data_IF_423652370890
#
_entry.id   IF_423652370890
#
_cell.length_a   1.000
_cell.length_b   1.000
_cell.length_c   1.000
_cell.angle_alpha   90.00
_cell.angle_beta   90.00
_cell.angle_gamma   90.00
#
_symmetry.space_group_name_H-M   'P 1'
#
loop_
_entity.id
_entity.type
_entity.pdbx_description
1 polymer ?
#
# COMPACT_ATOMS: atom_id res chain seq x y z
N UNK A 1 5.93 7.01 -24.28
CA UNK A 1 7.06 5.81 -24.31
C UNK A 1 8.33 6.12 -24.43
N UNK A 2 9.05 6.55 -23.15
CA UNK A 2 10.03 7.60 -23.27
C UNK A 2 11.34 6.59 -23.22
N UNK A 3 12.25 6.11 -24.21
CA UNK A 3 13.27 5.39 -24.16
C UNK A 3 14.41 5.82 -23.65
N UNK A 4 14.41 4.99 -22.05
CA UNK A 4 16.14 5.21 -20.97
C UNK A 4 17.29 4.26 -21.22
N UNK A 5 17.19 3.46 -22.25
CA UNK A 5 18.32 2.79 -22.78
C UNK A 5 17.81 0.79 -22.20
N UNK A 6 18.45 0.38 -23.14
CA UNK A 6 18.47 -1.40 -22.76
C UNK A 6 18.37 -1.76 -21.73
N UNK A 7 16.82 -1.86 -20.92
CA UNK A 7 16.11 -2.72 -19.92
C UNK A 7 14.89 -2.22 -19.89
N UNK A 8 13.95 -2.82 -19.74
CA UNK A 8 12.67 -2.64 -19.12
C UNK A 8 12.72 -1.40 -18.15
N UNK A 9 11.78 -0.46 -18.38
CA UNK A 9 11.17 0.19 -17.58
C UNK A 9 9.78 0.06 -16.50
N UNK A 10 9.90 -0.06 -15.69
CA UNK A 10 8.87 -0.92 -14.61
C UNK A 10 8.34 0.32 -13.97
N UNK A 11 6.98 0.73 -13.99
CA UNK A 11 6.80 2.14 -13.72
C UNK A 11 5.32 1.96 -13.13
N UNK A 12 4.23 2.52 -12.08
CA UNK A 12 3.51 2.25 -11.74
C UNK A 12 2.69 3.56 -11.62
N UNK A 13 1.36 3.61 -11.68
CA UNK A 13 0.82 4.80 -11.88
C UNK A 13 -0.13 4.69 -10.10
N UNK A 14 0.55 5.62 -9.35
CA UNK A 14 -0.59 6.05 -7.97
C UNK A 14 -1.25 7.24 -8.32
N UNK A 15 -2.58 6.98 -8.58
CA UNK A 15 -3.33 7.91 -8.36
C UNK A 15 -4.01 8.62 -7.51
N UNK A 16 -4.69 10.08 -7.91
CA UNK A 16 -4.76 11.02 -6.73
C UNK A 16 -6.09 10.37 -6.18
N UNK A 17 -6.11 9.98 -4.63
CA UNK A 17 -6.75 9.57 -3.77
C UNK A 17 -7.73 10.54 -3.82
N UNK A 18 -7.82 11.45 -3.67
CA UNK A 18 -8.60 12.73 -3.36
C UNK A 18 -10.09 13.03 -4.47
N UNK A 19 -9.67 12.28 -5.71
CA UNK A 19 -11.00 12.01 -6.77
C UNK A 19 -11.81 11.02 -6.28
N UNK A 20 -11.67 10.23 -5.27
CA UNK A 20 -12.28 9.25 -4.71
C UNK A 20 -12.27 9.13 -3.40
N UNK A 21 -13.39 10.66 -2.54
CA UNK A 21 -13.05 10.40 -1.44
C UNK A 21 -13.82 9.64 -0.25
N UNK A 22 -14.61 8.68 -1.12
CA UNK A 22 -15.18 7.09 -0.84
C UNK A 22 -14.20 6.30 -1.64
N UNK A 23 -13.45 5.28 -1.51
CA UNK A 23 -13.30 4.14 -2.04
C UNK A 23 -11.83 3.91 -2.45
N UNK A 24 -11.20 4.70 -2.50
CA UNK A 24 -9.90 4.60 -2.81
C UNK A 24 -9.02 4.69 -1.91
N UNK A 25 -9.31 4.61 -0.47
CA UNK A 25 -8.41 4.89 0.90
C UNK A 25 -8.71 3.90 1.97
N UNK A 26 -8.43 3.01 2.66
CA UNK A 26 -8.91 2.37 3.64
C UNK A 26 -9.94 3.19 4.97
N UNK A 27 -9.10 4.50 4.75
CA UNK A 27 -10.50 5.68 5.64
C UNK A 27 -9.63 6.61 5.06
N UNK A 28 -11.22 7.57 5.48
CA UNK A 28 -11.00 9.08 5.10
C UNK A 28 -10.83 10.08 6.31
N UNK A 29 -9.84 9.71 6.97
CA UNK A 29 -9.59 10.50 8.41
C UNK A 29 -7.91 10.36 8.04
N UNK A 30 -7.19 11.32 7.91
CA UNK A 30 -5.74 11.14 8.45
C UNK A 30 -4.74 11.43 9.39
N UNK A 31 -3.57 10.77 9.24
CA UNK A 31 -2.74 10.82 10.26
C UNK A 31 -2.30 12.49 9.93
N UNK A 32 -1.76 13.05 9.17
CA UNK A 32 -0.77 13.75 8.42
C UNK A 32 -1.78 14.75 7.89
N UNK A 33 -2.59 14.79 8.07
CA UNK A 33 -3.31 16.14 7.82
C UNK A 33 -4.17 16.45 6.22
N UNK A 34 -3.68 15.16 5.20
CA UNK A 34 -3.82 15.12 3.65
C UNK A 34 -4.26 13.55 3.80
N UNK A 35 -5.47 12.92 3.69
CA UNK A 35 -6.17 11.95 3.60
C UNK A 35 -5.53 11.08 2.40
N UNK A 36 -5.90 11.59 1.46
CA UNK A 36 -5.86 11.82 -0.25
C UNK A 36 -3.81 11.30 0.08
N UNK A 37 -3.47 11.92 0.52
CA UNK A 37 -1.68 11.61 0.46
C UNK A 37 -1.38 10.23 1.64
N UNK A 38 -2.02 10.44 2.04
CA UNK A 38 -2.03 9.18 3.31
C UNK A 38 -2.37 7.89 2.62
N UNK A 39 -3.48 7.84 1.92
CA UNK A 39 -3.85 6.57 1.01
C UNK A 39 -3.01 6.24 -0.10
N UNK A 40 -2.04 7.51 -0.71
CA UNK A 40 -0.94 6.66 -1.92
C UNK A 40 -0.19 6.19 -0.97
N UNK A 41 0.10 6.11 0.21
CA UNK A 41 1.73 5.65 0.60
C UNK A 41 1.19 3.97 0.40
N UNK A 42 -0.18 3.55 0.97
CA UNK A 42 -0.68 2.55 0.92
C UNK A 42 -0.58 2.02 -0.46
N UNK A 43 -1.07 2.70 -1.68
CA UNK A 43 -0.59 1.62 -2.69
C UNK A 43 0.38 2.06 -3.61
N UNK A 44 1.11 3.22 -2.95
CA UNK A 44 2.84 2.70 -3.11
C UNK A 44 3.37 1.47 -2.81
N UNK A 45 3.08 1.10 -1.49
CA UNK A 45 3.52 -0.20 -0.71
C UNK A 45 2.96 -1.19 -1.60
N UNK A 46 1.64 -1.28 -1.95
CA UNK A 46 1.69 -2.27 -2.87
C UNK A 46 1.97 -2.65 -4.44
N UNK A 47 2.12 -1.34 -5.28
CA UNK A 47 2.93 -1.82 -6.05
C UNK A 47 4.46 -1.85 -5.91
N UNK A 48 5.19 -1.38 -5.31
CA UNK A 48 6.57 -1.78 -4.40
C UNK A 48 6.67 -3.25 -4.79
N UNK A 49 5.84 -3.91 -3.81
CA UNK A 49 5.45 -5.20 -3.57
C UNK A 49 5.39 -6.04 -4.90
N UNK A 50 4.81 -5.76 -5.68
CA UNK A 50 4.38 -6.38 -7.17
C UNK A 50 5.51 -6.60 -7.64
N UNK A 51 6.09 -4.97 -7.73
CA UNK A 51 7.18 -4.51 -8.48
C UNK A 51 8.61 -5.44 -7.91
N UNK A 52 8.65 -5.79 -6.76
CA UNK A 52 9.69 -6.62 -6.46
C UNK A 52 9.53 -8.23 -6.64
N UNK A 53 8.39 -8.46 -6.35
CA UNK A 53 7.93 -10.24 -6.52
C UNK A 53 8.37 -10.47 -7.64
N UNK A 54 7.99 -9.58 -8.87
CA UNK A 54 7.85 -9.97 -10.67
C UNK A 54 7.37 -8.50 -11.51
N UNK A 55 7.95 -7.43 -11.83
CA UNK A 55 8.15 -6.55 -12.45
C UNK A 55 7.58 -6.51 -14.06
N UNK A 56 7.03 -7.37 -14.54
CA UNK A 56 6.34 -8.01 -15.70
C UNK A 56 5.03 -8.26 -15.33
N UNK A 57 3.79 -7.37 -15.56
CA UNK A 57 2.61 -7.77 -15.41
C UNK A 57 1.91 -8.66 -16.60
N UNK A 58 2.43 -9.10 -17.64
CA UNK A 58 2.41 -10.05 -18.03
C UNK A 58 2.58 -11.74 -17.78
N UNK A 59 3.86 -11.55 -16.91
CA UNK A 59 4.62 -12.87 -16.60
C UNK A 59 4.31 -12.76 -14.28
N UNK A 60 3.52 -12.28 -14.50
CA UNK A 60 3.98 -12.10 -12.45
C UNK A 60 3.69 -13.31 -12.34
N UNK A 61 3.71 -13.63 -10.50
CA UNK A 61 3.70 -15.04 -9.97
C UNK A 61 2.23 -14.67 -9.45
N UNK A 62 1.64 -14.54 -10.46
CA UNK A 62 -0.51 -14.21 -9.84
C UNK A 62 -0.53 -16.15 -9.40
N UNK A 63 -1.60 -16.08 -8.59
CA UNK A 63 -2.11 -17.32 -8.58
C UNK A 63 -3.21 -17.51 -9.29
N UNK A 64 -3.99 -18.95 -9.65
CA UNK A 64 -4.68 -19.67 -10.07
C UNK A 64 -6.47 -18.37 -10.39
N UNK A 65 -5.81 -17.24 -9.36
CA UNK A 65 -7.40 -16.33 -9.50
C UNK A 65 -6.96 -14.97 -10.00
N UNK A 66 -5.88 -14.50 -10.50
CA UNK A 66 -4.99 -13.95 -12.02
C UNK A 66 -4.91 -12.91 -10.34
N UNK A 67 -4.38 -13.18 -8.87
CA UNK A 67 -4.19 -12.05 -8.09
C UNK A 67 -2.33 -12.48 -7.50
N UNK A 68 -1.97 -11.06 -7.78
CA UNK A 68 -0.39 -11.16 -7.42
C UNK A 68 -0.41 -10.77 -5.75
N UNK A 69 0.95 -10.84 -5.39
CA UNK A 69 0.87 -11.32 -3.82
C UNK A 69 0.69 -9.75 -3.08
N UNK A 70 0.33 -8.49 -3.69
CA UNK A 70 -0.41 -6.99 -2.42
C UNK A 70 -1.58 -7.32 -3.34
N UNK A 71 -2.08 -7.33 -4.57
CA UNK A 71 -3.89 -7.61 -4.81
C UNK A 71 -4.53 -8.45 -3.70
N UNK A 72 -4.08 -10.21 -3.19
CA UNK A 72 -4.43 -11.05 -2.22
C UNK A 72 -4.88 -10.13 -1.03
N UNK A 73 -4.36 -9.33 -0.69
CA UNK A 73 -4.47 -8.33 0.77
C UNK A 73 -4.79 -7.01 0.57
N UNK A 74 -5.42 -6.28 -0.94
CA UNK A 74 -5.85 -5.13 -1.12
C UNK A 74 -6.68 -5.20 0.20
N UNK A 75 -6.64 -3.63 0.73
CA UNK A 75 -7.68 -3.28 1.62
C UNK A 75 -7.44 -4.06 2.80
N UNK A 76 -6.76 -4.98 2.96
CA UNK A 76 -5.88 -5.84 4.39
C UNK A 76 -5.07 -5.17 4.92
N UNK A 77 -5.76 -4.31 5.73
CA UNK A 77 -4.47 -3.18 6.76
C UNK A 77 -4.13 -3.87 7.90
N UNK A 78 -4.68 -5.44 8.65
CA UNK A 78 -4.48 -6.04 9.54
C UNK A 78 -4.60 -5.09 10.48
N UNK A 79 -3.74 -5.73 12.17
CA UNK A 79 -3.81 -4.93 13.15
C UNK A 79 -3.37 -3.05 13.33
N UNK A 80 -4.37 -2.74 13.82
CA UNK A 80 -4.54 -1.46 13.84
C UNK A 80 -4.75 -0.18 14.87
N UNK A 81 -3.83 0.59 15.25
CA UNK A 81 -3.73 0.99 16.28
C UNK A 81 -4.49 3.10 16.00
N UNK A 82 -5.08 3.56 17.47
CA UNK A 82 -5.64 5.17 17.25
C UNK A 82 -5.02 6.20 17.27
N UNK A 83 -5.62 6.80 16.78
CA UNK A 83 -4.37 8.22 16.74
C UNK A 83 -5.63 9.36 16.51
N UNK A 84 -5.33 10.33 17.04
CA UNK A 84 -6.23 11.50 16.97
C UNK A 84 -5.49 13.23 15.94
N UNK A 85 -6.33 13.61 15.11
CA UNK A 85 -5.49 15.27 15.09
C UNK A 85 -5.74 15.42 15.50
N UNK A 86 -4.89 17.16 14.89
CA UNK A 86 -5.20 18.42 16.16
C UNK A 86 -6.58 18.78 15.85
N UNK A 87 -7.44 18.61 15.43
CA UNK A 87 -9.17 18.41 15.85
C UNK A 87 -9.71 17.91 16.65
N UNK A 88 -9.54 16.56 17.00
CA UNK A 88 -9.60 15.58 17.99
C UNK A 88 -10.07 14.66 16.96
N UNK A 89 -10.46 14.80 15.78
CA UNK A 89 -10.78 12.82 15.04
C UNK A 89 -10.06 11.99 14.94
N UNK A 90 -10.90 10.90 14.89
CA UNK A 90 -9.89 9.44 15.11
C UNK A 90 -9.63 9.29 13.86
N UNK A 91 -8.46 8.77 13.64
CA UNK A 91 -7.61 7.58 12.83
C UNK A 91 -7.26 6.37 12.88
N UNK A 92 -7.08 5.76 12.35
CA UNK A 92 -6.22 4.51 12.19
C UNK A 92 -5.03 4.27 11.85
N UNK A 93 -4.08 3.81 12.09
CA UNK A 93 -2.43 3.85 12.04
C UNK A 93 -2.12 1.92 12.02
N UNK A 94 -0.81 1.70 11.28
CA UNK A 94 -0.78 0.36 11.48
C UNK A 94 1.18 0.42 11.06
N UNK A 95 1.80 1.69 10.69
CA UNK A 95 3.26 2.23 10.45
C UNK A 95 3.01 3.43 10.92
N UNK A 96 4.60 3.12 11.54
CA UNK A 96 5.42 5.26 11.85
C UNK A 96 6.13 4.62 11.41
N UNK A 97 6.38 5.73 10.51
CA UNK A 97 7.32 6.32 9.85
C UNK A 97 8.52 7.23 10.20
N UNK A 98 9.41 7.90 9.45
CA UNK A 98 10.56 8.45 10.00
C UNK A 98 9.79 10.29 10.67
N UNK A 99 10.37 10.65 11.53
CA UNK A 99 9.60 11.47 12.26
C UNK A 99 8.70 11.43 13.21
N UNK A 100 8.09 10.21 13.50
CA UNK A 100 6.97 10.07 13.84
C UNK A 100 5.21 10.24 13.05
N UNK A 101 5.68 10.21 11.33
CA UNK A 101 4.59 10.70 10.83
C UNK A 101 3.99 8.32 10.80
N UNK A 102 2.58 8.97 10.97
CA UNK A 102 1.69 7.73 11.05
C UNK A 102 1.41 7.90 9.58
N UNK A 103 0.92 6.19 9.45
CA UNK A 103 0.59 5.13 7.91
C UNK A 103 -0.55 4.44 8.31
N UNK A 104 -1.39 4.88 6.77
CA UNK A 104 -2.83 2.76 7.40
C UNK A 104 -1.79 2.19 5.81
N UNK A 105 -1.40 1.04 5.98
CA UNK A 105 -0.83 0.67 4.75
C UNK A 105 -1.22 -0.83 4.60
N UNK A 106 -1.77 -1.27 3.80
CA UNK A 106 -1.98 -2.83 3.42
C UNK A 106 -0.93 -3.84 4.06
N UNK A 107 -1.89 -4.88 4.01
CA UNK A 107 -0.53 -6.32 4.48
C UNK A 107 -0.01 -6.59 3.10
N UNK A 108 0.51 -7.34 2.98
CA UNK A 108 0.71 -8.52 2.00
C UNK A 108 0.89 -9.98 1.91
N UNK A 109 0.96 -11.05 0.59
CA UNK A 109 0.48 -11.92 1.15
C UNK A 109 1.84 -12.82 1.66
N UNK A 110 1.90 -13.65 2.70
CA UNK A 110 2.85 -14.45 3.64
C UNK A 110 2.72 -16.01 2.88
N UNK A 111 3.29 -16.15 1.99
CA UNK A 111 3.06 -17.68 1.58
C UNK A 111 3.71 -18.84 2.55
N UNK A 112 4.59 -18.30 3.39
CA UNK A 112 4.72 -19.34 4.73
C UNK A 112 3.11 -19.15 5.40
N UNK A 113 2.43 -18.70 5.47
CA UNK A 113 1.48 -18.85 6.89
C UNK A 113 -0.20 -18.65 5.88
N UNK A 114 0.47 -18.76 4.34
CA UNK A 114 -1.18 -18.41 3.88
C UNK A 114 -2.14 -17.88 4.15
N UNK A 115 -1.84 -16.74 4.56
CA UNK A 115 -2.50 -15.39 4.86
C UNK A 115 -1.83 -13.95 4.56
N UNK A 116 -2.61 -12.97 4.63
CA UNK A 116 -2.00 -11.67 4.93
C UNK A 116 -1.35 -11.54 6.08
N UNK A 117 0.00 -10.38 6.22
CA UNK A 117 0.55 -10.64 7.31
C UNK A 117 1.76 -9.10 7.19
N UNK A 118 1.47 -8.30 8.08
CA UNK A 118 2.59 -7.16 7.48
C UNK A 118 4.13 -7.85 7.62
N UNK A 119 4.51 -6.45 6.73
CA UNK A 119 5.80 -7.15 6.63
C UNK A 119 6.57 -7.39 7.35
N UNK A 120 7.71 -8.16 7.23
CA UNK A 120 8.47 -8.61 8.58
C UNK A 120 9.80 -7.25 8.72
N UNK A 121 9.69 -6.51 9.68
CA UNK A 121 10.89 -5.83 10.23
C UNK A 121 11.90 -6.56 10.02
N UNK A 122 12.81 -6.32 8.92
CA UNK A 122 14.41 -6.93 9.06
C UNK A 122 14.79 -6.19 10.04
N UNK A 123 15.28 -6.02 10.93
CA UNK A 123 16.75 -5.76 11.74
C UNK A 123 17.98 -5.59 11.23
#
# INVERSE_FOLDING_TARGET
>A
MDNLGSGAVIYSFVGHHGQCAEGCGAQSTSPNGNPAIDATVSTIAHEIAEAASDPDASSGWMDDGGEENADKCSYDVGPTKTGRDNSGNEYLYNLVGMKGMRFLVQQNWDWEKNQCASQRKYH
#
